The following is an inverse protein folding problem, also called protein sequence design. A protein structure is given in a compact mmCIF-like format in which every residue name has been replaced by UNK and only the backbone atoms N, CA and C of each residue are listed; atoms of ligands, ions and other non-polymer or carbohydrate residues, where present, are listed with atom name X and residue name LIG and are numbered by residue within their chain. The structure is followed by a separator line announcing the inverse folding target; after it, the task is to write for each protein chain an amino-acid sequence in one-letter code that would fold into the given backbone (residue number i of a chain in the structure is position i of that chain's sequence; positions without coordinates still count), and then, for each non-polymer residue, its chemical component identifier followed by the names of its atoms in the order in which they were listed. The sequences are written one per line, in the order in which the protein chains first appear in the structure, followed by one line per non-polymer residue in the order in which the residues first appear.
data_IF_424761185320
#
_entry.id   IF_424761185320
#
_cell.length_a   1.000
_cell.length_b   1.000
_cell.length_c   1.000
_cell.angle_alpha   90.00
_cell.angle_beta   90.00
_cell.angle_gamma   90.00
#
_symmetry.space_group_name_H-M   'P 1'
#
loop_
_entity.id
_entity.type
_entity.pdbx_description
1 polymer ?
#
# COMPACT_ATOMS: atom_id res chain seq x y z
N UNK A 1 -0.65 -21.32 14.24
CA UNK A 1 -0.25 -21.22 12.79
C UNK A 1 -1.45 -21.15 12.46
N UNK A 2 -1.66 -20.26 11.18
CA UNK A 2 -2.53 -19.50 10.43
C UNK A 2 -1.79 -19.66 8.80
N UNK A 3 -2.78 -20.70 8.52
CA UNK A 3 -1.70 -20.82 6.93
C UNK A 3 -3.03 -19.88 6.12
N UNK A 4 -2.85 -19.44 4.95
CA UNK A 4 -3.76 -18.48 4.26
C UNK A 4 -3.07 -18.93 2.83
N UNK A 5 -3.72 -19.55 2.10
CA UNK A 5 -4.02 -19.91 0.93
C UNK A 5 -4.07 -18.95 -0.14
N UNK A 6 -3.05 -19.32 -1.47
CA UNK A 6 -3.01 -18.34 -2.57
C UNK A 6 -4.50 -17.41 -3.45
N UNK A 7 -5.02 -18.93 -3.37
CA UNK A 7 -6.87 -18.84 -3.88
C UNK A 7 -7.65 -18.10 -2.77
N UNK A 8 -7.65 -17.93 -1.54
CA UNK A 8 -8.37 -17.38 -0.69
C UNK A 8 -7.94 -16.13 -0.05
N UNK A 9 -7.11 -15.17 -1.10
CA UNK A 9 -6.55 -13.96 -0.57
C UNK A 9 -7.59 -13.26 -1.00
N UNK A 10 -8.39 -12.20 -0.79
CA UNK A 10 -9.01 -11.48 -1.22
C UNK A 10 -8.27 -10.25 -1.64
N UNK A 11 -8.81 -9.49 -2.72
CA UNK A 11 -8.67 -8.38 -3.30
C UNK A 11 -9.55 -6.70 -2.84
N UNK A 12 -8.76 -5.73 -2.96
CA UNK A 12 -9.55 -4.37 -2.88
C UNK A 12 -8.99 -3.82 -4.22
N UNK A 13 -9.72 -3.28 -5.10
CA UNK A 13 -9.36 -2.23 -5.97
C UNK A 13 -9.83 -0.75 -5.84
N UNK A 14 -9.62 0.02 -6.43
CA UNK A 14 -9.49 1.67 -6.48
C UNK A 14 -8.83 2.50 -7.85
N UNK A 15 -9.48 2.63 -8.92
CA UNK A 15 -8.70 3.70 -10.17
C UNK A 15 -7.50 3.46 -9.38
N UNK A 16 -7.62 2.27 -10.57
CA UNK A 16 -5.72 1.46 -11.09
C UNK A 16 -4.82 1.09 -10.02
N UNK A 17 -5.50 0.75 -8.49
CA UNK A 17 -4.62 0.50 -7.32
C UNK A 17 -5.20 -1.18 -6.98
N UNK A 18 -4.41 -1.72 -6.85
CA UNK A 18 -5.12 -3.30 -6.00
C UNK A 18 -4.33 -3.97 -5.20
N UNK A 19 -5.03 -3.91 -4.49
CA UNK A 19 -4.28 -4.35 -3.01
C UNK A 19 -4.80 -5.78 -2.40
N UNK A 20 -3.98 -6.55 -2.61
CA UNK A 20 -4.14 -7.95 -2.13
C UNK A 20 -3.90 -8.15 -0.50
N UNK A 21 -4.65 -8.76 0.56
CA UNK A 21 -4.69 -8.32 1.77
C UNK A 21 -4.55 -10.06 2.50
N UNK A 22 -3.08 -10.13 2.21
CA UNK A 22 -2.05 -11.64 2.55
C UNK A 22 -2.50 -11.61 3.88
N UNK A 23 -2.40 -10.84 5.03
CA UNK A 23 -2.67 -10.96 6.29
C UNK A 23 -3.64 -9.86 7.07
N UNK A 24 -4.61 -9.94 7.50
CA UNK A 24 -5.40 -8.75 7.75
C UNK A 24 -6.73 -9.03 8.36
N UNK A 25 -7.27 -8.06 9.44
CA UNK A 25 -8.22 -8.97 10.50
C UNK A 25 -9.12 -9.75 10.18
N UNK A 26 -9.32 -9.57 8.98
CA UNK A 26 -10.68 -10.38 8.31
C UNK A 26 -10.36 -11.85 8.28
N UNK A 27 -8.82 -12.05 7.94
CA UNK A 27 -8.61 -13.21 8.11
C UNK A 27 -7.28 -14.07 8.69
N UNK A 28 -6.83 -13.12 10.16
CA UNK A 28 -5.94 -13.39 10.88
C UNK A 28 -6.56 -12.92 12.51
N UNK A 29 -6.32 -13.91 13.48
CA UNK A 29 -6.33 -13.41 14.62
C UNK A 29 -5.11 -12.25 14.96
N UNK A 30 -4.14 -12.15 13.97
CA UNK A 30 -2.95 -11.23 14.12
C UNK A 30 -3.19 -9.79 14.98
N UNK A 31 -2.81 -9.89 16.17
CA UNK A 31 -3.44 -8.18 16.88
C UNK A 31 -1.49 -7.56 16.54
N UNK A 32 -0.37 -7.96 15.62
CA UNK A 32 0.90 -7.04 15.32
C UNK A 32 0.77 -6.55 14.31
N UNK A 33 0.40 -7.08 12.83
CA UNK A 33 0.80 -6.80 11.24
C UNK A 33 -0.21 -7.04 10.69
N UNK A 34 -0.90 -6.37 9.58
CA UNK A 34 -1.08 -6.28 8.53
C UNK A 34 -0.45 -6.39 7.16
N UNK A 35 -0.46 -7.91 6.62
CA UNK A 35 0.80 -7.14 5.46
C UNK A 35 -0.17 -6.63 3.81
N UNK A 36 -0.07 -6.70 2.71
CA UNK A 36 -0.53 -6.48 1.61
C UNK A 36 0.00 -6.04 0.62
N UNK A 37 -0.15 -6.69 -0.43
CA UNK A 37 0.49 -6.50 -1.82
C UNK A 37 -0.10 -5.84 -2.92
N UNK A 38 0.01 -4.43 -2.76
CA UNK A 38 -0.07 -3.39 -4.09
C UNK A 38 0.43 -3.24 -5.35
N UNK A 39 -0.59 -3.23 -6.32
CA UNK A 39 0.06 -3.26 -8.01
C UNK A 39 -0.52 -1.83 -7.96
N UNK A 40 -0.08 -1.24 -8.84
CA UNK A 40 -0.36 0.20 -9.47
C UNK A 40 -0.13 0.41 -10.57
N UNK A 41 -1.10 0.61 -11.61
CA UNK A 41 -1.13 0.92 -12.98
C UNK A 41 -0.49 1.64 -13.34
N UNK A 42 0.25 2.00 -14.36
CA UNK A 42 0.51 3.18 -14.75
C UNK A 42 -0.10 4.46 -14.94
N UNK A 43 0.17 5.50 -14.30
CA UNK A 43 -0.51 6.69 -14.08
C UNK A 43 -1.57 6.73 -12.91
N UNK A 44 -1.99 5.29 -12.55
CA UNK A 44 -2.82 5.28 -11.69
C UNK A 44 -1.28 6.34 -9.59
N UNK A 45 -2.58 6.33 -8.80
CA UNK A 45 -1.62 6.25 -7.54
C UNK A 45 -3.01 5.88 -6.72
N UNK A 46 -1.99 5.64 -5.24
CA UNK A 46 -2.59 5.59 -4.21
C UNK A 46 -2.33 6.81 -2.76
N UNK A 47 -3.49 7.87 -3.13
CA UNK A 47 -3.31 9.09 -2.46
C UNK A 47 -2.77 9.12 -1.29
N UNK A 48 -1.74 10.02 -0.53
CA UNK A 48 -1.44 10.36 0.69
C UNK A 48 -2.49 9.85 0.97
N UNK A 49 -1.73 9.89 2.48
CA UNK A 49 -2.93 9.38 3.48
C UNK A 49 -2.00 9.38 4.77
N UNK A 50 -2.59 9.45 6.16
CA UNK A 50 -1.72 9.16 7.25
C UNK A 50 -2.66 7.96 8.06
N UNK A 51 -1.62 7.79 8.83
CA UNK A 51 -2.06 6.25 9.50
C UNK A 51 -1.65 6.35 11.10
N UNK A 52 -2.54 7.53 11.94
CA UNK A 52 -2.01 7.71 12.85
C UNK A 52 -1.71 7.17 14.43
N UNK A 53 -1.65 5.83 14.05
CA UNK A 53 -1.22 5.15 15.31
C UNK A 53 -0.47 3.69 14.44
N UNK A 54 -0.27 3.60 13.58
CA UNK A 54 0.52 2.44 12.79
C UNK A 54 1.84 3.06 12.40
N UNK A 55 2.65 2.20 12.62
CA UNK A 55 3.98 2.65 11.21
C UNK A 55 3.63 1.73 10.13
N UNK A 56 4.32 2.08 8.74
CA UNK A 56 4.26 0.73 7.79
C UNK A 56 5.80 1.04 7.07
N UNK A 57 6.50 -0.18 6.83
CA UNK A 57 7.34 -0.66 5.76
C UNK A 57 6.99 -0.76 4.32
N UNK A 58 7.25 -0.32 3.45
CA UNK A 58 6.90 -0.82 2.20
C UNK A 58 8.39 -1.16 1.14
N UNK A 59 8.17 -2.44 0.52
CA UNK A 59 9.17 -2.94 0.22
C UNK A 59 8.84 -3.23 -1.45
N UNK A 60 9.36 -2.18 -1.96
CA UNK A 60 9.36 -2.13 -3.74
C UNK A 60 9.49 -3.73 -4.41
N UNK A 61 8.98 -4.09 -5.06
CA UNK A 61 8.76 -5.30 -5.19
C UNK A 61 9.49 -5.60 -6.70
N UNK A 62 8.66 -4.34 -7.73
CA UNK A 62 9.34 -4.18 -9.01
C UNK A 62 8.65 -2.83 -9.89
N UNK A 63 9.15 -2.30 -10.89
CA UNK A 63 9.38 -1.16 -11.50
C UNK A 63 9.32 -0.07 -10.67
N UNK A 64 9.43 1.28 -11.18
CA UNK A 64 10.12 2.34 -10.85
C UNK A 64 8.42 3.41 -10.46
N UNK A 65 8.66 3.91 -9.02
CA UNK A 65 7.29 4.76 -8.65
C UNK A 65 7.78 5.58 -8.02
N UNK A 66 7.32 6.49 -7.48
CA UNK A 66 7.31 7.98 -6.75
C UNK A 66 6.41 8.03 -5.21
N UNK A 67 7.49 8.11 -4.11
CA UNK A 67 6.85 8.35 -3.05
C UNK A 67 6.06 9.72 -2.74
N UNK A 68 5.09 9.73 -2.66
CA UNK A 68 4.25 11.31 -2.32
C UNK A 68 4.00 11.23 -0.89
N UNK A 69 5.10 12.74 -0.54
CA UNK A 69 5.34 12.86 1.02
C UNK A 69 4.96 14.13 1.17
N UNK A 70 5.12 14.83 2.39
CA UNK A 70 4.36 15.69 2.86
C UNK A 70 5.07 16.96 2.48
N UNK A 71 4.50 18.23 1.84
CA UNK A 71 4.69 19.09 1.39
C UNK A 71 4.94 19.47 0.05
N UNK A 72 4.05 17.88 -0.48
CA UNK A 72 4.25 18.03 -2.26
C UNK A 72 5.48 17.35 -2.40
N UNK A 73 7.10 17.09 -1.33
CA UNK A 73 7.65 16.25 -1.74
C UNK A 73 7.72 14.99 -2.48
N UNK A 74 8.50 14.56 -3.55
CA UNK A 74 8.48 13.40 -4.14
C UNK A 74 10.14 12.61 -4.03
N UNK A 75 9.80 11.28 -3.91
CA UNK A 75 10.85 10.72 -4.41
C UNK A 75 10.92 9.40 -5.24
N UNK A 76 11.85 9.31 -5.84
CA UNK A 76 11.58 7.81 -6.34
C UNK A 76 11.80 6.81 -5.62
N UNK A 77 10.92 5.72 -5.64
CA UNK A 77 10.90 4.38 -5.25
C UNK A 77 10.74 2.98 -6.04
N UNK A 78 11.71 2.56 -6.21
CA UNK A 78 12.17 1.69 -7.20
C UNK A 78 12.85 0.30 -6.65
N UNK A 79 12.38 -1.26 -7.64
CA UNK A 79 12.97 -2.44 -7.14
C UNK A 79 14.07 -2.24 -6.23
N UNK A 80 13.60 -2.85 -5.27
CA UNK A 80 14.53 -3.49 -3.81
C UNK A 80 14.90 -2.01 -2.93
N UNK A 81 14.47 -1.01 -3.21
CA UNK A 81 13.93 0.12 -1.98
C UNK A 81 13.24 -0.40 -1.09
N UNK A 82 13.70 0.11 0.19
CA UNK A 82 12.66 -0.05 1.09
C UNK A 82 12.43 1.05 2.08
N UNK A 83 11.44 1.68 2.69
CA UNK A 83 11.05 2.88 3.13
C UNK A 83 10.06 2.40 4.14
N UNK A 84 10.38 3.02 5.55
CA UNK A 84 9.59 3.27 6.56
C UNK A 84 8.85 4.47 7.04
N UNK A 85 7.72 4.48 7.28
CA UNK A 85 6.81 5.35 7.57
C UNK A 85 6.05 5.44 9.11
N UNK A 86 6.98 6.25 9.94
CA UNK A 86 6.55 6.55 11.37
C UNK A 86 4.96 6.59 11.17
N UNK A 87 4.46 6.91 12.56
CA UNK A 87 2.71 7.10 13.05
C UNK A 87 2.99 8.69 12.32
N UNK A 88 1.38 8.76 12.06
CA UNK A 88 1.25 9.90 11.73
C UNK A 88 1.68 10.62 10.34
N UNK A 89 2.76 10.16 9.59
CA UNK A 89 3.45 10.61 8.22
C UNK A 89 2.76 10.53 7.41
N UNK A 90 2.45 11.49 6.26
CA UNK A 90 1.89 11.23 5.14
C UNK A 90 2.73 11.11 4.21
N UNK A 91 1.74 10.00 3.27
CA UNK A 91 2.71 9.14 2.33
C UNK A 91 1.47 8.85 1.63
N UNK A 92 2.21 8.25 0.42
CA UNK A 92 1.49 7.79 -1.24
C UNK A 92 2.13 7.63 -1.87
N UNK A 93 1.84 7.00 -2.86
CA UNK A 93 2.79 6.56 -4.05
C UNK A 93 2.38 6.61 -5.55
N UNK A 94 2.79 7.23 -6.26
CA UNK A 94 1.94 7.47 -8.19
C UNK A 94 3.36 6.82 -8.71
N UNK A 95 2.84 5.86 -9.79
CA UNK A 95 3.49 5.31 -10.79
C UNK A 95 3.34 6.48 -12.20
N UNK A 96 4.46 6.75 -12.11
CA UNK A 96 4.76 7.60 -13.45
C UNK A 96 5.20 7.30 -14.73
N UNK A 97 5.68 5.53 -14.01
CA UNK A 97 6.57 5.18 -15.37
C UNK A 97 5.72 4.30 -16.44
N UNK A 98 6.14 3.35 -16.88
CA UNK A 98 5.07 2.87 -18.38
C UNK A 98 4.66 1.14 -18.07
N UNK A 99 5.48 1.05 -16.44
CA UNK A 99 4.94 -0.53 -16.40
C UNK A 99 4.37 -0.94 -15.14
N UNK A 100 3.53 -1.63 -14.59
CA UNK A 100 3.47 -1.78 -13.16
C UNK A 100 4.12 -1.47 -12.38
N UNK A 101 3.85 -1.02 -11.59
CA UNK A 101 4.68 -0.80 -9.94
C UNK A 101 4.10 -1.52 -9.08
N UNK A 102 5.06 -2.47 -7.82
CA UNK A 102 4.56 -3.24 -6.94
C UNK A 102 5.08 -3.53 -5.83
N UNK A 103 4.54 -3.34 -4.99
CA UNK A 103 4.93 -3.47 -3.37
C UNK A 103 4.56 -4.31 -2.47
N UNK A 104 4.90 -4.14 -1.42
CA UNK A 104 4.62 -5.18 0.25
C UNK A 104 4.37 -4.20 0.62
N UNK A 105 3.38 -4.14 1.83
CA UNK A 105 3.27 -3.03 2.74
C UNK A 105 3.11 -4.12 3.78
N UNK A 106 3.56 -3.31 4.71
CA UNK A 106 3.45 -4.55 6.30
C UNK A 106 3.39 -2.81 7.13
N UNK A 107 1.99 -3.30 8.13
CA UNK A 107 1.70 -2.22 8.80
C UNK A 107 0.88 -3.05 10.25
N UNK A 108 1.76 -2.26 11.59
CA UNK A 108 1.88 -2.07 12.55
C UNK A 108 1.24 -1.26 13.34
N UNK A 109 1.11 -1.13 14.30
CA UNK A 109 -0.65 -2.56 14.74
C UNK A 109 -1.12 -2.60 13.50
N UNK A 110 -1.96 -3.86 13.09
CA UNK A 110 -3.21 -3.99 12.17
C UNK A 110 -3.90 -2.92 11.89
N UNK A 111 -4.06 -2.50 10.83
CA UNK A 111 -4.81 -2.10 10.35
C UNK A 111 -5.82 -2.72 8.96
N UNK A 112 -7.29 -2.30 9.13
CA UNK A 112 -7.86 -2.83 8.01
C UNK A 112 -8.64 -2.27 6.71
N UNK A 113 -8.11 -2.11 5.75
CA UNK A 113 -8.29 -1.00 4.91
C UNK A 113 -9.35 -0.85 3.88
N UNK A 114 -10.21 -1.97 3.89
CA UNK A 114 -11.48 -1.94 3.00
C UNK A 114 -12.40 -0.44 2.97
N UNK A 115 -12.08 0.06 4.53
CA UNK A 115 -13.26 1.29 4.29
C UNK A 115 -12.59 2.53 3.16
N UNK A 116 -10.79 2.62 2.95
CA UNK A 116 -10.39 3.39 2.51
C UNK A 116 -10.19 2.58 0.64
N UNK A 117 -10.69 1.58 0.08
CA UNK A 117 -11.04 1.00 -0.99
C UNK A 117 -12.25 1.21 -1.27
N UNK A 118 -13.17 1.26 -0.70
CA UNK A 118 -14.54 1.93 -0.86
C UNK A 118 -14.66 3.21 -1.21
N UNK A 119 -13.79 4.09 -0.95
CA UNK A 119 -14.09 5.94 -1.58
C UNK A 119 -13.44 5.82 -2.75
N UNK A 120 -14.18 6.33 -3.79
CA UNK A 120 -13.50 6.79 -4.66
C UNK A 120 -12.36 7.46 -5.19
N UNK A 121 -11.08 7.36 -5.29
CA UNK A 121 -10.24 8.01 -5.44
C UNK A 121 -9.98 8.59 -6.91
N UNK A 122 -9.48 9.86 -7.03
CA UNK A 122 -9.66 10.76 -7.85
C UNK A 122 -8.51 10.24 -8.52
N UNK A 123 -8.01 9.93 -9.92
CA UNK A 123 -7.20 9.59 -11.00
C UNK A 123 -6.34 11.00 -11.07
N UNK A 124 -6.75 11.83 -11.03
CA UNK A 124 -6.15 13.22 -11.29
C UNK A 124 -5.36 13.87 -10.24
N UNK A 125 -5.32 13.01 -8.88
CA UNK A 125 -5.45 14.18 -7.42
C UNK A 125 -4.52 13.91 -7.47
#
# INVERSE_FOLDING_TARGET
MELIRAEAITQLTNSGVTSRQLLFPENSRSARVTITRVTVQPGAKNPPHRHTESEQVWVALRGNGQLLLEGGSVLPFTQGDVVRFEDGELHGLENSGSSEFEYLSVTSPPANFRAAYERKWSAQS
#
